data_IF_055108722886
#
_entry.id   IF_055108722886
#
_cell.length_a   1.000
_cell.length_b   1.000
_cell.length_c   1.000
_cell.angle_alpha   90.00
_cell.angle_beta   90.00
_cell.angle_gamma   90.00
#
_symmetry.space_group_name_H-M   'P 1'
#
loop_
_entity.id
_entity.type
_entity.pdbx_description
1 polymer ?
#
# COMPACT_ATOMS: atom_id res chain seq x y z
N UNK A 1 -14.43 2.31 5.25
CA UNK A 1 -13.51 2.38 4.88
C UNK A 1 -13.39 3.78 5.37
N UNK A 2 -12.47 4.06 6.10
CA UNK A 2 -12.34 5.63 6.54
C UNK A 2 -11.71 6.42 5.67
N UNK A 3 -11.89 7.92 5.46
CA UNK A 3 -11.09 8.15 4.45
C UNK A 3 -10.93 9.99 5.22
N UNK A 4 -9.68 10.32 4.91
CA UNK A 4 -9.52 11.80 5.11
C UNK A 4 -9.18 12.48 4.59
N UNK A 5 -9.92 13.61 4.64
CA UNK A 5 -10.13 14.71 3.31
C UNK A 5 -9.35 15.82 3.35
N UNK A 6 -8.36 16.16 2.61
CA UNK A 6 -7.51 17.27 3.37
C UNK A 6 -8.32 18.29 2.40
N UNK A 7 -7.82 19.54 2.90
CA UNK A 7 -7.78 21.01 2.16
C UNK A 7 -6.87 21.73 1.53
N UNK A 8 -5.49 21.06 1.00
CA UNK A 8 -4.74 21.28 0.66
C UNK A 8 -4.17 20.73 -0.67
N UNK A 9 -3.21 21.18 -1.86
CA UNK A 9 -3.23 20.70 -2.79
C UNK A 9 -3.03 19.09 -2.87
N UNK A 10 -3.33 17.99 -3.30
CA UNK A 10 -2.97 16.64 -3.10
C UNK A 10 -1.47 16.69 -4.01
N UNK A 11 -0.58 17.51 -4.84
CA UNK A 11 0.60 17.58 -5.27
C UNK A 11 1.38 18.10 -3.90
N UNK A 12 1.01 19.01 -2.72
CA UNK A 12 1.61 18.98 -1.68
C UNK A 12 1.93 18.43 -1.05
N UNK A 13 0.43 17.49 -0.66
CA UNK A 13 0.02 16.50 0.34
C UNK A 13 1.15 15.06 -0.14
N UNK A 14 1.02 15.00 -1.37
CA UNK A 14 2.29 13.80 -2.03
C UNK A 14 3.86 14.10 -2.00
N UNK A 15 4.12 15.45 -1.97
CA UNK A 15 5.56 15.58 -1.32
C UNK A 15 5.84 14.89 0.08
N UNK A 16 4.65 15.73 1.35
CA UNK A 16 4.81 15.64 2.34
C UNK A 16 5.26 14.76 2.89
N UNK A 17 4.37 13.40 2.58
CA UNK A 17 4.76 12.05 2.47
C UNK A 17 6.07 11.65 1.51
N UNK A 18 6.32 11.90 0.86
CA UNK A 18 7.54 12.03 0.44
C UNK A 18 8.43 11.88 1.12
N UNK A 19 8.68 13.29 1.37
CA UNK A 19 9.24 13.60 2.77
C UNK A 19 9.62 13.00 4.13
N UNK A 20 8.50 12.38 4.47
CA UNK A 20 7.94 11.80 5.26
C UNK A 20 8.77 10.19 5.12
N UNK A 21 9.47 9.84 3.57
CA UNK A 21 10.15 8.46 3.95
C UNK A 21 9.26 7.12 3.43
N UNK A 22 7.50 7.99 2.40
CA UNK A 22 6.96 7.05 1.47
C UNK A 22 7.61 7.07 0.22
N UNK A 23 7.50 6.51 -0.69
CA UNK A 23 7.81 6.38 -2.34
C UNK A 23 7.11 5.61 -3.05
N UNK A 24 7.42 6.21 -4.43
CA UNK A 24 5.95 5.46 -5.38
C UNK A 24 5.88 3.76 -5.77
N UNK A 25 5.28 3.21 -6.06
CA UNK A 25 5.19 2.30 -6.00
C UNK A 25 4.15 1.46 -7.54
N UNK A 26 5.25 0.76 -8.18
CA UNK A 26 4.87 0.58 -9.58
C UNK A 26 4.00 -1.27 -9.40
N UNK A 27 4.11 -1.83 -7.90
CA UNK A 27 2.92 -2.87 -8.21
C UNK A 27 1.91 -2.88 -7.28
N UNK A 28 0.97 -1.49 -7.11
CA UNK A 28 -0.33 -0.98 -6.88
C UNK A 28 -1.66 -1.35 -7.67
N UNK A 29 -2.30 -1.82 -7.15
CA UNK A 29 -4.04 -1.57 -7.72
C UNK A 29 -4.40 -0.56 -8.04
N UNK A 30 -4.95 0.00 -9.01
CA UNK A 30 -5.34 1.78 -8.91
C UNK A 30 -6.45 1.50 -8.96
N UNK A 31 -7.19 2.02 -8.19
CA UNK A 31 -8.68 2.55 -7.86
C UNK A 31 -9.30 3.98 -8.90
N UNK A 32 -10.39 3.55 -9.01
CA UNK A 32 -10.90 5.04 -9.74
C UNK A 32 -10.86 6.45 -8.97
N UNK A 33 -10.41 7.15 -10.02
CA UNK A 33 -10.36 8.83 -9.38
C UNK A 33 -8.65 8.96 -8.42
N UNK A 34 -7.95 7.73 -8.41
CA UNK A 34 -6.76 7.77 -7.57
C UNK A 34 -5.54 8.48 -8.52
N UNK A 35 -5.32 9.68 -7.91
CA UNK A 35 -4.23 10.96 -8.48
C UNK A 35 -3.29 10.10 -8.36
N UNK A 36 -2.36 9.63 -7.08
CA UNK A 36 -1.15 8.93 -6.44
C UNK A 36 -1.64 7.85 -5.36
N UNK A 37 -0.46 6.97 -5.48
CA UNK A 37 -0.22 6.10 -4.21
C UNK A 37 0.89 6.09 -4.10
N UNK A 38 1.46 6.32 -2.52
CA UNK A 38 2.64 5.82 -2.05
C UNK A 38 2.80 4.86 -0.81
N UNK A 39 4.38 4.05 -1.01
CA UNK A 39 3.78 3.10 0.12
C UNK A 39 4.98 3.49 1.33
N UNK A 40 5.28 2.97 2.65
CA UNK A 40 6.65 3.41 3.16
C UNK A 40 6.45 1.60 4.02
N UNK A 41 7.95 1.46 4.20
CA UNK A 41 7.85 0.06 4.88
C UNK A 41 8.05 0.55 6.13
N UNK A 42 7.58 -0.01 7.37
CA UNK A 42 7.34 0.15 8.95
C UNK A 42 8.14 -1.09 9.23
N UNK A 43 8.13 -1.76 10.28
CA UNK A 43 8.74 -2.69 10.71
C UNK A 43 8.50 -4.11 10.48
N UNK A 44 9.24 -4.79 9.74
CA UNK A 44 9.26 -6.59 8.82
C UNK A 44 7.71 -6.95 9.98
N UNK A 45 7.07 -7.65 8.89
CA UNK A 45 6.63 -7.55 7.19
C UNK A 45 5.99 -6.41 6.88
N UNK A 46 5.34 -5.61 8.18
CA UNK A 46 4.73 -4.07 7.51
C UNK A 46 4.33 -3.19 6.65
N UNK A 47 4.13 -2.74 5.85
CA UNK A 47 4.18 -1.81 4.69
C UNK A 47 2.80 -0.52 4.47
N UNK A 48 2.85 0.50 5.15
CA UNK A 48 1.86 1.51 5.00
C UNK A 48 1.39 2.15 3.43
N UNK A 49 0.55 2.21 3.17
CA UNK A 49 0.19 2.37 1.58
C UNK A 49 -0.96 3.68 2.34
N UNK A 50 -0.75 4.58 1.50
CA UNK A 50 -1.18 5.94 1.08
C UNK A 50 -2.03 6.61 0.10
N UNK A 51 -2.75 6.37 -0.49
CA UNK A 51 -3.87 7.02 -1.90
C UNK A 51 -4.63 7.92 -1.69
N UNK A 52 -4.17 8.66 -2.44
CA UNK A 52 -4.93 10.13 -2.69
C UNK A 52 -5.58 10.33 -3.92
N UNK A 53 -6.90 10.97 -4.04
CA UNK A 53 -7.68 10.94 -5.04
C UNK A 53 -8.45 11.84 -5.43
N UNK A 54 -9.09 12.22 -6.46
CA UNK A 54 -9.21 13.57 -7.28
C UNK A 54 -10.14 14.64 -6.47
N UNK A 55 -10.93 13.99 -5.48
CA UNK A 55 -11.59 14.69 -4.92
C UNK A 55 -11.48 15.44 -3.53
N UNK A 56 -9.97 14.89 -3.36
CA UNK A 56 -9.29 15.74 -1.95
C UNK A 56 -9.25 14.57 -0.77
N UNK A 57 -9.51 13.73 -0.72
CA UNK A 57 -9.76 12.29 -0.06
C UNK A 57 -8.26 11.72 -0.14
N UNK A 58 -7.88 11.04 1.08
CA UNK A 58 -6.69 9.79 1.16
C UNK A 58 -7.65 8.56 2.23
N UNK A 59 -6.59 7.85 1.45
CA UNK A 59 -7.16 6.35 1.87
C UNK A 59 -5.99 6.03 2.66
N UNK A 60 -5.61 5.52 4.03
CA UNK A 60 -4.34 4.98 4.26
C UNK A 60 -4.52 3.64 4.82
N UNK A 61 -3.53 2.36 4.63
CA UNK A 61 -4.03 0.90 4.76
C UNK A 61 -2.57 0.42 5.31
N UNK A 62 -2.49 -0.12 6.20
CA UNK A 62 -1.33 -1.02 6.72
C UNK A 62 -1.45 -2.71 5.94
N UNK A 63 -0.51 -3.16 5.61
CA UNK A 63 -0.76 -4.46 5.16
C UNK A 63 0.70 -5.01 4.92
N UNK A 64 0.95 -6.55 5.19
CA UNK A 64 1.95 -7.14 4.26
C UNK A 64 2.43 -6.53 3.37
N UNK A 65 4.11 -6.66 3.42
CA UNK A 65 4.45 -6.04 2.03
C UNK A 65 4.16 -7.05 1.06
N UNK A 66 4.54 -6.21 -0.21
CA UNK A 66 4.36 -6.78 -1.95
C UNK A 66 5.56 -7.59 -2.09
N UNK A 67 6.12 -7.69 -1.31
CA UNK A 67 7.36 -8.84 -1.44
C UNK A 67 6.83 -10.09 -1.03
N UNK A 68 6.07 -10.34 0.21
CA UNK A 68 4.94 -11.98 0.02
C UNK A 68 4.14 -11.72 -0.89
N UNK A 69 3.36 -13.54 -0.87
CA UNK A 69 2.02 -13.00 -1.25
C UNK A 69 1.04 -13.05 -0.68
N UNK A 70 1.32 -13.21 1.16
CA UNK A 70 0.06 -12.85 2.31
C UNK A 70 -0.17 -11.15 1.63
N UNK A 71 0.52 -10.07 1.20
CA UNK A 71 0.17 -9.07 0.89
C UNK A 71 -1.81 -9.60 0.16
N UNK A 72 -1.88 -10.34 -0.76
CA UNK A 72 -2.60 -10.39 -1.59
C UNK A 72 -4.49 -10.61 -0.97
N UNK A 73 -3.80 -10.84 0.50
CA UNK A 73 -4.88 -11.21 1.64
C UNK A 73 -5.55 -10.28 2.76
N UNK A 74 -7.08 -9.76 2.16
CA UNK A 74 -7.25 -8.68 3.11
C UNK A 74 -7.20 -8.46 4.25
N UNK A 75 -7.54 -10.05 4.57
CA UNK A 75 -7.70 -10.48 6.08
C UNK A 75 -5.95 -9.81 7.16
N UNK A 76 -4.89 -9.14 6.01
CA UNK A 76 -3.79 -8.63 6.90
C UNK A 76 -4.19 -6.60 6.78
N UNK A 77 -4.96 -6.60 5.63
CA UNK A 77 -5.36 -4.90 6.11
C UNK A 77 -5.82 -4.19 7.11
N UNK A 78 -5.32 -2.95 7.28
CA UNK A 78 -5.70 -2.72 8.29
C UNK A 78 -5.84 -0.93 8.33
N UNK A 79 -7.09 -0.43 8.72
CA UNK A 79 -7.00 1.32 8.29
C UNK A 79 -6.33 1.39 9.20
N UNK A 80 -5.14 2.86 8.76
CA UNK A 80 -4.26 3.28 9.27
C UNK A 80 -4.46 4.82 9.23
N UNK A 81 -5.51 5.56 9.81
CA UNK A 81 -6.50 6.63 9.85
C UNK A 81 -5.64 7.06 10.75
N UNK A 82 -4.95 7.09 12.03
CA UNK A 82 -4.61 7.56 13.09
C UNK A 82 -2.90 8.09 12.36
N UNK A 83 -2.00 6.86 11.91
CA UNK A 83 -0.32 6.68 11.65
C UNK A 83 -0.66 8.08 10.38
N UNK A 84 -2.11 8.57 9.49
CA UNK A 84 -1.94 9.08 8.44
C UNK A 84 -2.07 10.45 9.21
N UNK A 85 -3.19 10.62 10.13
CA UNK A 85 -3.34 12.15 10.62
C UNK A 85 -2.08 12.50 11.65
N UNK A 86 -1.44 11.55 11.80
CA UNK A 86 -0.12 11.98 12.75
C UNK A 86 0.70 12.62 11.80
N UNK A 87 1.09 11.76 10.84
CA UNK A 87 2.30 12.67 9.98
C UNK A 87 1.46 13.94 9.44
N UNK A 88 0.27 14.00 8.57
CA UNK A 88 -0.35 15.21 8.32
C UNK A 88 -0.96 16.43 9.63
N UNK A 89 -0.44 15.99 11.00
CA UNK A 89 -0.71 17.14 12.14
C UNK A 89 0.92 17.26 12.03
N UNK A 90 2.05 16.44 12.05
CA UNK A 90 3.16 17.05 12.24
C UNK A 90 4.01 18.01 10.90
N UNK A 91 3.05 17.70 9.89
CA UNK A 91 3.39 19.03 8.51
C UNK A 91 2.39 20.02 8.57
N UNK A 92 1.75 20.02 9.39
CA UNK A 92 0.09 21.16 9.61
C UNK A 92 -0.74 21.52 8.48
N UNK A 93 -0.69 19.83 7.97
CA UNK A 93 -2.11 19.95 7.22
C UNK A 93 -3.15 19.97 7.96
N UNK A 94 -3.97 20.66 7.46
CA UNK A 94 -5.80 20.54 7.54
C UNK A 94 -6.55 19.38 7.05
N UNK A 95 -7.03 18.74 7.87
CA UNK A 95 -8.00 17.92 7.15
C UNK A 95 -9.23 17.73 7.87
N UNK A 96 -10.46 16.50 7.55
CA UNK A 96 -11.25 15.88 8.49
C UNK A 96 -11.44 14.74 8.22
N UNK A 97 -11.71 14.17 8.84
CA UNK A 97 -11.57 12.47 9.22
C UNK A 97 -13.42 11.94 9.13
N UNK A 98 -13.64 11.42 7.61
CA UNK A 98 -15.26 10.78 7.71
C UNK A 98 -14.64 8.94 7.47
N UNK A 99 -16.05 8.83 8.25
CA UNK A 99 -16.14 7.11 8.44
C UNK A 99 -16.07 6.68 9.60
N UNK A 100 -16.28 4.89 10.26
CA UNK A 100 -16.18 4.29 11.21
C UNK A 100 -15.01 4.90 11.90
N UNK A 101 -14.88 5.53 13.04
CA UNK A 101 -13.60 5.77 14.29
C UNK A 101 -13.55 4.36 15.06
N UNK A 102 -14.27 3.11 14.94
CA UNK A 102 -14.13 2.23 15.59
C UNK A 102 -13.27 0.98 15.33
N UNK A 103 -12.73 0.98 14.11
CA UNK A 103 -11.37 0.50 13.71
C UNK A 103 -9.81 0.83 14.23
N UNK A 104 -9.55 1.74 15.00
CA UNK A 104 -8.75 2.84 15.78
C UNK A 104 -7.77 1.69 16.74
N UNK A 105 -7.64 0.58 16.95
CA UNK A 105 -6.85 -0.68 17.66
C UNK A 105 -6.30 -1.50 16.60
N UNK A 106 -5.12 -0.84 16.07
CA UNK A 106 -4.07 -1.31 15.30
C UNK A 106 -3.72 -2.86 15.88
N UNK A 107 -5.12 -3.53 15.85
CA UNK A 107 -4.15 -5.49 16.04
C UNK A 107 -3.69 -5.78 14.87
N UNK A 108 -2.61 -5.68 14.39
CA UNK A 108 -2.13 -6.59 13.16
C UNK A 108 -1.64 -8.12 13.80
N UNK A 109 -2.93 -8.94 12.99
CA UNK A 109 -2.86 -9.89 12.76
C UNK A 109 -1.52 -10.48 12.43
N UNK A 110 -0.07 -10.98 12.82
CA UNK A 110 1.08 -11.53 12.48
C UNK A 110 0.30 -12.98 11.44
N UNK A 111 0.87 -12.89 10.26
CA UNK A 111 1.18 -13.89 9.59
C UNK A 111 1.82 -14.84 9.92
N UNK A 112 1.33 -16.36 9.29
CA UNK A 112 1.86 -17.66 9.69
C UNK A 112 2.98 -17.82 9.28
N UNK A 113 3.31 -17.29 7.72
CA UNK A 113 4.23 -17.62 6.50
C UNK A 113 4.33 -15.99 5.83
N UNK A 114 5.69 -16.01 5.58
CA UNK A 114 5.94 -15.17 4.79
C UNK A 114 6.57 -15.59 3.13
N UNK A 115 5.63 -15.55 2.53
CA UNK A 115 6.36 -16.03 1.31
C UNK A 115 6.59 -15.30 -0.15
N UNK A 116 8.00 -15.24 -0.24
CA UNK A 116 8.41 -14.30 -1.28
C UNK A 116 8.37 -14.80 -2.43
N UNK A 117 7.55 -13.75 -3.26
CA UNK A 117 7.19 -14.26 -4.24
C UNK A 117 8.01 -14.30 -6.12
N UNK A 118 9.37 -13.51 -5.60
CA UNK A 118 10.47 -13.62 -6.52
C UNK A 118 11.03 -14.67 -6.65
N UNK A 119 11.43 -15.63 -5.99
CA UNK A 119 11.72 -17.18 -6.44
C UNK A 119 11.16 -18.09 -7.15
N UNK A 120 9.57 -17.73 -6.84
CA UNK A 120 8.62 -18.22 -7.14
C UNK A 120 8.85 -17.85 -9.06
N UNK A 121 8.54 -16.82 -8.99
CA UNK A 121 8.62 -16.47 -10.54
C UNK A 121 9.56 -16.62 -11.28
N UNK A 122 10.39 -16.89 -10.78
CA UNK A 122 11.84 -17.21 -11.62
C UNK A 122 11.41 -18.71 -11.90
N UNK A 123 11.17 -19.20 -11.00
CA UNK A 123 11.22 -20.71 -11.41
C UNK A 123 9.86 -21.29 -12.66
N UNK A 124 8.87 -20.29 -12.41
CA UNK A 124 7.82 -19.97 -13.29
C UNK A 124 8.26 -19.88 -14.86
N UNK A 125 9.15 -18.55 -14.90
CA UNK A 125 9.90 -18.57 -16.03
C UNK A 125 10.20 -19.34 -16.90
N UNK A 126 11.33 -19.92 -15.81
CA UNK A 126 12.94 -21.11 -16.34
C UNK A 126 11.61 -22.35 -17.19
N UNK A 127 11.12 -22.85 -16.56
CA UNK A 127 9.49 -23.83 -16.72
C UNK A 127 9.07 -23.14 -18.25
N UNK A 128 8.43 -22.12 -18.15
CA UNK A 128 8.06 -21.82 -19.59
C UNK A 128 8.65 -21.61 -20.75
N UNK A 129 9.94 -20.96 -20.20
CA UNK A 129 10.82 -20.72 -21.66
C UNK A 129 11.33 -22.18 -21.91
N UNK A 130 11.49 -23.43 -21.46
CA UNK A 130 12.16 -24.57 -20.91
C UNK A 130 10.99 -25.45 -22.28
N UNK A 131 9.68 -24.96 -21.62
CA UNK A 131 8.95 -25.41 -22.65
C UNK A 131 8.31 -25.16 -23.96
N UNK A 132 8.93 -24.04 -24.07
CA UNK A 132 8.49 -22.94 -25.54
C UNK A 132 9.72 -23.51 -26.19
N UNK A 133 11.25 -23.51 -25.30
CA UNK A 133 12.15 -24.43 -26.54
C UNK A 133 12.03 -25.90 -26.93
N UNK A 134 11.68 -26.50 -26.09
CA UNK A 134 11.17 -27.67 -26.46
C UNK A 134 10.33 -28.04 -27.90
N UNK A 135 8.79 -27.56 -28.04
CA UNK A 135 8.46 -27.14 -28.79
C UNK A 135 8.57 -26.63 -30.15
N UNK A 136 10.02 -26.32 -30.10
CA UNK A 136 10.59 -25.39 -30.94
C UNK A 136 11.45 -26.21 -32.44
N UNK A 137 11.99 -27.53 -30.87
CA UNK A 137 12.34 -28.74 -31.85
C UNK A 137 11.66 -29.74 -32.74
N UNK A 138 10.33 -29.73 -32.51
CA UNK A 138 9.22 -30.47 -33.09
C UNK A 138 8.29 -29.35 -34.17
#
# INVERSE_FOLDING_TARGET
MTRVEVFEDLERVKQILLEDGFRNTILQVIKPGQVFGLVKELNHPWEMHVRGFEDGHLEAEIEISREYLEHLDSGYKKEATMELTRILDKYGIIYTVKGDMSGVDLQLKKPNTLTPWKPIALVVTLIGVAYLLSKKET
#
